data_IF_210330277780
#
_entry.id   IF_210330277780
#
_cell.length_a   1.000
_cell.length_b   1.000
_cell.length_c   1.000
_cell.angle_alpha   90.00
_cell.angle_beta   90.00
_cell.angle_gamma   90.00
#
_symmetry.space_group_name_H-M   'P 1'
#
loop_
_entity.id
_entity.type
_entity.pdbx_description
1 polymer ?
#
# COMPACT_ATOMS: atom_id res chain seq x y z
N UNK A 1 42.27 -4.29 8.31
CA UNK A 1 40.72 -4.80 8.77
C UNK A 1 39.67 -3.89 9.34
N UNK A 2 38.54 -3.75 8.95
CA UNK A 2 37.13 -2.84 9.26
C UNK A 2 36.74 -3.51 10.21
N UNK A 3 36.55 -3.01 11.37
CA UNK A 3 35.73 -3.59 12.14
C UNK A 3 34.31 -3.49 11.72
N UNK A 4 33.55 -4.52 11.63
CA UNK A 4 32.00 -4.30 11.80
C UNK A 4 31.34 -3.68 13.30
N UNK A 5 30.50 -2.24 12.75
CA UNK A 5 30.08 -1.87 14.21
C UNK A 5 28.92 -3.22 14.47
N UNK A 6 28.27 -3.50 15.65
CA UNK A 6 27.72 -4.63 16.62
C UNK A 6 26.47 -3.38 17.00
N UNK A 7 25.47 -3.30 17.13
CA UNK A 7 24.68 -2.97 17.39
C UNK A 7 24.02 -4.33 18.61
N UNK A 8 24.43 -3.43 19.90
CA UNK A 8 23.74 -4.40 21.15
C UNK A 8 22.33 -4.32 21.33
N UNK A 9 21.98 -4.95 21.22
CA UNK A 9 20.19 -5.51 21.79
C UNK A 9 19.65 -4.54 23.09
N UNK A 10 18.83 -3.99 22.96
CA UNK A 10 18.10 -2.71 24.21
C UNK A 10 17.45 -3.60 24.83
N UNK A 11 16.81 -4.83 24.74
CA UNK A 11 15.41 -5.49 25.08
C UNK A 11 16.58 -6.84 26.53
N UNK A 12 17.54 -7.28 25.68
CA UNK A 12 18.27 -8.55 26.33
C UNK A 12 19.53 -8.11 26.99
N UNK A 13 19.63 -6.73 26.66
CA UNK A 13 21.29 -5.95 27.02
C UNK A 13 22.17 -7.51 26.65
N UNK A 14 22.12 -8.75 26.09
CA UNK A 14 23.38 -9.78 26.09
C UNK A 14 23.32 -9.99 24.31
N UNK A 15 22.31 -9.88 23.98
CA UNK A 15 22.78 -10.08 22.01
C UNK A 15 22.88 -9.10 21.41
N UNK A 16 23.05 -9.37 20.47
CA UNK A 16 23.53 -8.33 19.25
C UNK A 16 22.39 -8.54 17.79
N UNK A 17 22.07 -7.46 17.36
CA UNK A 17 20.84 -7.28 16.62
C UNK A 17 21.98 -7.55 15.03
N UNK A 18 21.33 -8.15 14.34
CA UNK A 18 21.57 -8.43 12.59
C UNK A 18 21.11 -8.06 11.95
N UNK A 19 21.33 -7.51 10.65
CA UNK A 19 20.41 -8.23 9.33
C UNK A 19 19.76 -9.09 9.09
N UNK A 20 18.61 -9.29 9.11
CA UNK A 20 17.63 -10.66 9.18
C UNK A 20 16.49 -10.23 8.36
N UNK A 21 15.62 -11.16 8.20
CA UNK A 21 14.50 -10.98 7.61
C UNK A 21 13.09 -11.68 9.24
N UNK A 22 11.85 -10.88 8.88
CA UNK A 22 10.98 -11.31 9.83
C UNK A 22 9.59 -11.34 9.41
N UNK A 23 8.96 -11.62 9.52
CA UNK A 23 7.24 -11.43 9.35
C UNK A 23 6.59 -10.24 9.88
N UNK A 24 6.20 -8.83 9.00
CA UNK A 24 5.79 -8.20 9.36
C UNK A 24 3.82 -8.34 9.38
N UNK A 25 3.49 -7.85 10.28
CA UNK A 25 2.07 -8.28 10.27
C UNK A 25 1.35 -6.93 11.10
N UNK A 26 0.29 -6.73 10.20
CA UNK A 26 -0.58 -5.32 10.72
C UNK A 26 -2.08 -5.80 10.41
N UNK A 27 -2.58 -4.53 11.17
CA UNK A 27 -4.20 -4.88 10.06
C UNK A 27 -4.60 -3.34 9.67
N UNK A 28 -5.36 -3.62 8.57
CA UNK A 28 -5.21 -2.51 7.83
C UNK A 28 -6.96 -2.65 7.40
N UNK A 29 -7.78 -1.52 7.40
CA UNK A 29 -9.22 -1.36 7.01
C UNK A 29 -10.06 -2.72 7.67
N UNK A 30 -9.58 -3.46 8.47
CA UNK A 30 -10.04 -4.59 9.39
C UNK A 30 -9.43 -5.85 8.68
N UNK A 31 -8.78 -5.62 7.54
CA UNK A 31 -8.40 -6.91 6.74
C UNK A 31 -7.16 -7.05 7.47
N UNK A 32 -6.57 -8.30 7.78
CA UNK A 32 -5.02 -8.47 8.32
C UNK A 32 -4.34 -8.99 6.82
N UNK A 33 -2.49 -8.24 7.23
CA UNK A 33 -1.71 -8.22 6.57
C UNK A 33 -0.74 -8.82 6.85
N UNK A 34 0.00 -9.65 6.38
CA UNK A 34 1.31 -10.82 6.44
C UNK A 34 1.87 -10.70 5.43
N UNK A 35 3.25 -9.86 5.81
CA UNK A 35 4.47 -9.64 4.74
C UNK A 35 5.38 -10.98 5.26
N UNK A 36 5.43 -11.68 4.44
CA UNK A 36 6.33 -12.76 5.36
C UNK A 36 8.15 -11.73 4.42
N UNK A 37 9.38 -12.83 5.04
CA UNK A 37 10.56 -12.48 4.47
C UNK A 37 10.89 -10.24 4.57
N UNK A 38 10.44 -9.92 5.67
CA UNK A 38 10.55 -8.48 5.71
C UNK A 38 11.82 -7.91 6.28
N UNK A 39 12.32 -7.02 5.52
CA UNK A 39 13.79 -6.69 6.42
C UNK A 39 13.91 -6.14 7.59
N UNK A 40 14.80 -6.23 8.54
CA UNK A 40 14.50 -5.81 10.00
C UNK A 40 16.13 -6.01 10.16
N UNK A 41 15.97 -6.12 11.65
CA UNK A 41 17.36 -6.20 12.53
C UNK A 41 16.90 -7.07 13.71
N UNK A 42 16.98 -8.26 13.79
CA UNK A 42 16.71 -9.52 14.67
C UNK A 42 17.63 -10.11 16.09
N UNK A 43 17.49 -9.60 16.95
CA UNK A 43 18.51 -10.04 17.89
C UNK A 43 18.87 -11.47 18.11
N UNK A 44 19.78 -12.20 17.93
CA UNK A 44 20.42 -13.50 17.74
C UNK A 44 19.99 -14.57 19.43
N UNK A 45 19.73 -13.47 20.19
CA UNK A 45 19.34 -14.73 21.32
C UNK A 45 17.98 -14.11 21.70
N UNK A 46 17.04 -13.05 22.16
CA UNK A 46 15.68 -12.85 22.69
C UNK A 46 14.68 -12.92 21.34
N UNK A 47 15.16 -12.85 19.89
CA UNK A 47 14.53 -12.68 18.97
C UNK A 47 13.91 -11.10 18.97
N UNK A 48 14.22 -10.06 19.56
CA UNK A 48 13.54 -8.59 19.46
C UNK A 48 14.15 -8.20 18.23
N UNK A 49 12.97 -7.60 17.61
CA UNK A 49 13.00 -7.41 15.81
C UNK A 49 12.50 -5.90 15.52
N UNK A 50 13.67 -5.47 15.11
CA UNK A 50 13.22 -3.77 14.29
C UNK A 50 13.11 -3.72 13.23
N UNK A 51 12.04 -3.54 12.54
CA UNK A 51 11.55 -3.56 10.72
C UNK A 51 12.64 -2.46 10.44
N UNK A 52 13.13 -2.75 9.43
CA UNK A 52 13.99 -1.93 8.26
C UNK A 52 12.83 0.16 8.13
N UNK A 53 13.04 0.93 8.77
CA UNK A 53 11.90 2.05 8.79
C UNK A 53 11.70 2.11 6.83
N UNK A 54 12.82 2.37 5.90
CA UNK A 54 13.09 2.77 4.77
C UNK A 54 11.68 1.45 3.94
N UNK A 55 11.75 -0.04 4.01
CA UNK A 55 10.79 -0.34 4.12
C UNK A 55 9.28 -0.80 4.45
N UNK A 56 9.30 -0.29 5.60
CA UNK A 56 7.89 0.36 6.48
C UNK A 56 7.51 1.11 5.77
N UNK A 57 8.34 2.12 5.54
CA UNK A 57 7.42 3.68 4.30
C UNK A 57 7.36 3.36 3.02
N UNK A 58 8.05 2.73 2.83
CA UNK A 58 7.57 1.82 1.22
C UNK A 58 5.80 0.94 1.11
N UNK A 59 6.18 0.03 2.11
CA UNK A 59 4.65 -0.84 2.35
C UNK A 59 3.74 0.14 2.57
N UNK A 60 4.04 1.43 3.56
CA UNK A 60 3.18 1.94 3.83
C UNK A 60 2.38 2.81 2.22
N UNK A 61 3.35 3.42 1.70
CA UNK A 61 2.75 3.93 0.35
C UNK A 61 1.74 2.97 -0.14
N UNK A 62 2.23 1.17 -0.50
CA UNK A 62 1.56 0.86 -1.29
C UNK A 62 0.34 0.28 -1.14
N UNK A 63 0.24 0.51 0.47
CA UNK A 63 -1.07 0.15 1.53
C UNK A 63 -1.98 1.39 1.42
N UNK A 64 -1.53 2.47 1.04
CA UNK A 64 -2.24 3.80 1.03
C UNK A 64 -3.12 3.97 -0.42
N UNK A 65 -2.01 4.08 -1.65
CA UNK A 65 -2.32 3.96 -2.84
C UNK A 65 -3.61 2.45 -2.65
N UNK A 66 -3.01 1.23 -2.49
CA UNK A 66 -4.73 0.53 -2.68
C UNK A 66 -5.58 0.72 -2.68
N UNK A 67 -5.78 1.26 -0.85
CA UNK A 67 -6.83 2.14 -0.26
C UNK A 67 -7.56 2.74 -1.51
N UNK A 68 -6.91 3.92 -1.70
CA UNK A 68 -7.34 4.70 -2.61
C UNK A 68 -8.10 4.19 -4.20
N UNK A 69 -7.38 3.21 -4.90
CA UNK A 69 -7.87 2.41 -5.80
C UNK A 69 -8.81 1.61 -5.37
N UNK A 70 -9.40 0.84 -4.01
CA UNK A 70 -10.28 1.00 -3.53
C UNK A 70 -11.80 1.55 -3.57
N UNK A 71 -11.26 3.17 -3.06
CA UNK A 71 -12.17 4.24 -3.13
C UNK A 71 -12.93 4.69 -4.47
N UNK A 72 -11.90 4.23 -5.56
CA UNK A 72 -13.12 4.83 -6.47
C UNK A 72 -14.40 4.51 -6.78
N UNK A 73 -15.28 6.04 -6.77
CA UNK A 73 -16.40 4.96 -6.82
C UNK A 73 -16.62 4.45 -8.71
N UNK A 74 -17.35 3.55 -8.86
CA UNK A 74 -17.15 2.77 -10.00
C UNK A 74 -18.63 3.89 -10.66
N UNK A 75 -17.67 5.29 -11.60
CA UNK A 75 -18.62 6.29 -12.10
C UNK A 75 -18.74 5.06 -13.20
N UNK A 76 -20.57 4.45 -12.94
CA UNK A 76 -21.25 3.98 -14.18
C UNK A 76 -21.04 5.00 -15.32
N UNK A 77 -20.93 4.46 -16.44
CA UNK A 77 -20.32 5.15 -17.81
C UNK A 77 -22.22 6.01 -17.99
N UNK A 78 -22.31 6.72 -17.45
CA UNK A 78 -23.63 8.19 -18.32
C UNK A 78 -22.96 7.73 -19.56
N UNK A 79 -23.68 7.19 -20.37
CA UNK A 79 -23.78 7.20 -21.89
C UNK A 79 -24.77 8.16 -21.98
N UNK A 80 -24.78 9.41 -21.99
CA UNK A 80 -25.76 10.17 -22.37
C UNK A 80 -25.71 10.39 -23.65
N UNK A 81 -26.95 9.33 -23.99
CA UNK A 81 -27.48 9.57 -25.04
C UNK A 81 -28.44 10.20 -25.82
N UNK A 82 -27.89 11.54 -25.85
CA UNK A 82 -28.52 12.66 -26.32
C UNK A 82 -27.97 13.85 -27.81
N UNK A 83 -28.58 13.05 -28.58
CA UNK A 83 -28.14 13.28 -29.97
C UNK A 83 -29.23 13.04 -31.18
N UNK A 84 -30.50 13.66 -30.81
CA UNK A 84 -31.54 14.28 -31.94
C UNK A 84 -31.58 15.36 -31.87
N UNK A 85 -31.09 16.21 -32.58
CA UNK A 85 -31.36 17.30 -33.01
C UNK A 85 -32.88 17.35 -33.66
N UNK A 86 -34.15 18.15 -33.32
CA UNK A 86 -35.54 18.22 -34.19
C UNK A 86 -35.32 19.65 -34.61
N UNK A 87 -34.58 19.15 -36.14
CA UNK A 87 -34.49 20.36 -37.03
C UNK A 87 -35.01 20.24 -37.99
N UNK A 88 -35.99 21.68 -37.46
CA UNK A 88 -36.46 22.60 -39.12
C UNK A 88 -36.90 21.63 -39.63
N UNK A 89 -38.02 21.51 -40.36
CA UNK A 89 -38.52 21.17 -41.93
C UNK A 89 -40.07 21.63 -42.07
N UNK A 90 -39.83 22.65 -42.55
CA UNK A 90 -41.37 23.70 -42.75
C UNK A 90 -41.06 23.38 -44.48
N UNK A 91 -42.09 22.98 -45.32
CA UNK A 91 -42.24 23.78 -46.89
C UNK A 91 -43.75 23.34 -46.38
N UNK A 92 -44.39 24.39 -46.92
CA UNK A 92 -45.06 25.04 -48.30
C UNK A 92 -46.16 23.83 -49.05
N UNK A 93 -47.64 24.07 -48.75
CA UNK A 93 -48.36 24.03 -50.15
C UNK A 93 -49.73 22.90 -49.99
N UNK A 94 -50.83 23.54 -49.91
CA UNK A 94 -51.86 23.77 -50.55
C UNK A 94 -52.22 22.68 -51.86
N UNK A 95 -53.58 22.29 -52.28
CA UNK A 95 -54.70 23.50 -52.10
C UNK A 95 -55.78 23.26 -51.11
#
# INVERSE_FOLDING_TARGET
MKEEPFYPCQECKVGILHRDHAFFFTVQDGQPICVPDFPAWVCDLCGRCEYNSAALTELQAMLETDRRSRRKPRQSRKIADQDHTSALVDPQRQP
#
